data_IF_765293869228
#
_entry.id   IF_765293869228
#
_cell.length_a   1.000
_cell.length_b   1.000
_cell.length_c   1.000
_cell.angle_alpha   90.00
_cell.angle_beta   90.00
_cell.angle_gamma   90.00
#
_symmetry.space_group_name_H-M   'P 1'
#
loop_
_entity.id
_entity.type
_entity.pdbx_description
1 polymer ?
#
# COMPACT_ATOMS: atom_id res chain seq x y z
N UNK A 1 1.38 8.77 29.08
CA UNK A 1 0.67 9.02 27.82
C UNK A 1 2.05 8.70 26.90
N UNK A 2 1.99 7.67 25.68
CA UNK A 2 3.15 7.99 25.01
C UNK A 2 3.33 9.39 24.30
N UNK A 3 4.41 9.44 23.73
CA UNK A 3 4.71 10.47 22.51
C UNK A 3 4.57 10.67 21.31
N UNK A 4 3.19 11.73 20.78
CA UNK A 4 2.21 11.46 19.53
C UNK A 4 3.78 11.62 18.63
N UNK A 5 3.69 10.80 17.88
CA UNK A 5 5.14 10.88 16.45
C UNK A 5 3.98 11.34 15.32
N UNK A 6 4.97 12.65 14.95
CA UNK A 6 4.00 13.24 13.55
C UNK A 6 4.56 12.52 12.41
N UNK A 7 3.46 11.84 11.63
CA UNK A 7 3.94 11.57 10.04
C UNK A 7 3.60 12.72 9.20
N UNK A 8 5.15 12.84 8.37
CA UNK A 8 4.98 13.89 7.51
C UNK A 8 3.97 13.82 6.49
N UNK A 9 3.83 14.55 6.01
CA UNK A 9 3.14 14.56 4.63
C UNK A 9 3.62 13.66 3.44
N UNK A 10 3.24 12.08 3.52
CA UNK A 10 3.87 11.16 2.72
C UNK A 10 3.19 12.02 1.40
N UNK A 11 4.40 11.73 0.46
CA UNK A 11 4.52 11.83 -0.86
C UNK A 11 5.01 10.07 -1.51
N UNK A 12 5.31 9.26 -0.90
CA UNK A 12 5.27 7.82 -1.37
C UNK A 12 5.13 7.19 -0.70
N UNK A 13 3.93 6.42 -1.10
CA UNK A 13 3.08 5.28 -0.57
C UNK A 13 3.09 3.94 -0.37
N UNK A 14 3.17 3.16 -0.09
CA UNK A 14 3.18 1.66 -0.67
C UNK A 14 1.57 0.93 -0.73
N UNK A 15 0.93 0.67 -1.28
CA UNK A 15 -0.46 -0.08 -0.99
C UNK A 15 -0.65 -1.14 -1.11
N UNK A 16 -0.69 -1.96 0.49
CA UNK A 16 -0.74 -3.60 0.62
C UNK A 16 -1.63 -4.10 1.29
N UNK A 17 -2.63 -4.54 -0.15
CA UNK A 17 -3.85 -5.61 -0.20
C UNK A 17 -3.78 -6.25 0.83
N UNK A 18 -4.99 -7.23 1.35
CA UNK A 18 -4.99 -8.94 1.88
C UNK A 18 -4.97 -9.17 0.32
N UNK A 19 -3.89 -10.07 0.80
CA UNK A 19 -3.78 -11.47 -0.56
C UNK A 19 -4.37 -12.56 -0.71
N UNK A 20 -5.48 -12.82 0.14
CA UNK A 20 -6.40 -13.63 -0.01
C UNK A 20 -7.95 -13.87 -0.83
N UNK A 21 -7.55 -12.91 -2.26
CA UNK A 21 -8.81 -12.75 -3.26
C UNK A 21 -8.67 -11.21 -3.41
N UNK A 22 -10.25 -11.47 -4.80
CA UNK A 22 -10.09 -10.10 -5.19
C UNK A 22 -10.65 -8.77 -4.58
N UNK A 23 -11.40 -9.52 -2.85
CA UNK A 23 -12.09 -8.33 -1.98
C UNK A 23 -11.50 -6.77 -1.83
N UNK A 24 -10.18 -6.92 -2.14
CA UNK A 24 -8.75 -5.70 -1.86
C UNK A 24 -9.02 -4.56 -2.94
N UNK A 25 -8.89 -5.48 -4.20
CA UNK A 25 -8.98 -4.87 -5.69
C UNK A 25 -9.83 -3.62 -5.77
N UNK A 26 -11.00 -3.59 -5.84
CA UNK A 26 -11.48 -2.31 -5.76
C UNK A 26 -10.93 -1.12 -4.25
N UNK A 27 -10.78 -1.23 -3.45
CA UNK A 27 -10.03 -0.50 -2.49
C UNK A 27 -8.78 0.04 -2.88
N UNK A 28 -8.02 -0.90 -3.55
CA UNK A 28 -6.54 -0.84 -3.94
C UNK A 28 -6.68 0.35 -5.17
N UNK A 29 -7.36 -0.26 -5.97
CA UNK A 29 -7.53 0.77 -7.61
C UNK A 29 -7.88 2.17 -6.98
N UNK A 30 -9.35 2.56 -6.48
CA UNK A 30 -9.60 3.88 -5.82
C UNK A 30 -8.63 4.42 -4.82
N UNK A 31 -7.82 3.69 -3.90
CA UNK A 31 -6.96 4.74 -2.96
C UNK A 31 -5.45 4.95 -3.93
N UNK A 32 -5.19 3.98 -5.42
CA UNK A 32 -4.37 4.41 -5.97
C UNK A 32 -4.91 5.55 -6.69
N UNK A 33 -5.97 5.92 -7.61
CA UNK A 33 -5.90 6.91 -8.17
C UNK A 33 -6.35 8.10 -7.21
N UNK A 34 -6.80 8.05 -6.30
CA UNK A 34 -6.86 9.17 -5.23
C UNK A 34 -5.56 9.65 -4.90
N UNK A 35 -4.60 9.13 -4.86
CA UNK A 35 -3.02 8.97 -4.33
C UNK A 35 -2.67 10.18 -5.83
N UNK A 36 -2.47 9.34 -6.66
CA UNK A 36 -1.98 9.71 -7.72
C UNK A 36 -2.44 11.25 -8.33
N UNK A 37 -3.35 11.11 -8.12
CA UNK A 37 -4.31 12.88 -8.35
C UNK A 37 -4.07 14.08 -7.52
N UNK A 38 -3.01 13.25 -6.58
CA UNK A 38 -2.73 14.22 -5.34
C UNK A 38 -1.26 14.76 -5.45
N UNK A 39 -0.54 14.04 -6.44
CA UNK A 39 0.91 13.59 -6.86
C UNK A 39 1.41 12.81 -5.53
N UNK A 40 0.97 12.00 -5.31
CA UNK A 40 1.83 11.03 -4.15
C UNK A 40 1.99 9.82 -5.70
N UNK A 41 3.55 9.94 -5.26
CA UNK A 41 4.02 8.91 -5.95
C UNK A 41 3.33 7.03 -5.49
N UNK A 42 2.90 6.28 -5.92
CA UNK A 42 2.24 5.13 -5.31
C UNK A 42 2.84 4.28 -5.87
N UNK A 43 3.67 2.65 -4.93
CA UNK A 43 4.03 1.63 -4.90
C UNK A 43 2.88 0.66 -4.49
N UNK A 44 3.02 -0.10 -5.78
CA UNK A 44 2.18 -1.85 -4.93
C UNK A 44 3.22 -2.99 -4.98
N UNK A 45 2.84 -4.14 -4.68
CA UNK A 45 3.78 -5.29 -4.75
C UNK A 45 3.47 -5.58 -5.79
N UNK A 46 4.57 -6.35 -6.69
CA UNK A 46 4.52 -6.84 -8.02
C UNK A 46 3.89 -7.78 -8.32
N UNK A 47 3.09 -8.77 -7.23
CA UNK A 47 2.37 -10.05 -7.12
C UNK A 47 1.10 -9.13 -7.64
N UNK A 48 0.40 -8.30 -6.71
CA UNK A 48 -0.72 -7.78 -7.19
C UNK A 48 -0.56 -6.94 -8.53
N UNK A 49 0.30 -6.67 -8.65
CA UNK A 49 0.32 -5.78 -10.45
C UNK A 49 0.60 -6.52 -11.86
N UNK A 50 0.58 -7.88 -11.07
CA UNK A 50 0.30 -8.79 -12.71
C UNK A 50 -0.97 -9.28 -12.24
N UNK A 51 -1.67 -8.99 -11.62
CA UNK A 51 -3.05 -9.44 -11.80
C UNK A 51 -3.98 -8.76 -12.22
N UNK A 52 -3.54 -7.06 -12.72
CA UNK A 52 -4.51 -6.16 -13.44
C UNK A 52 -4.63 -6.76 -14.85
N UNK A 53 -5.45 -6.24 -15.64
CA UNK A 53 -5.94 -7.01 -16.67
C UNK A 53 -6.59 -8.69 -16.27
N UNK A 54 -6.36 -8.90 -15.35
CA UNK A 54 -7.21 -10.32 -15.06
C UNK A 54 -8.25 -10.24 -13.80
N UNK A 55 -7.93 -9.21 -13.46
CA UNK A 55 -9.35 -8.71 -12.41
C UNK A 55 -10.05 -7.77 -12.67
N UNK A 56 -11.55 -7.94 -13.13
CA UNK A 56 -12.09 -6.43 -13.47
C UNK A 56 -12.80 -5.65 -12.48
N UNK A 57 -11.57 -5.57 -11.19
CA UNK A 57 -12.10 -4.88 -10.37
C UNK A 57 -11.04 -4.52 -9.96
N UNK A 58 -9.65 -4.73 -10.11
CA UNK A 58 -8.10 -4.09 -10.46
C UNK A 58 -8.13 -2.72 -11.23
N UNK A 59 -8.03 -1.84 -11.23
CA UNK A 59 -7.55 -1.01 -11.76
C UNK A 59 -6.30 0.04 -11.12
N UNK A 60 -5.12 -0.17 -12.44
CA UNK A 60 -4.10 1.06 -11.70
C UNK A 60 -3.67 1.74 -12.30
N UNK A 61 -3.36 3.72 -12.12
CA UNK A 61 -2.90 4.55 -12.97
C UNK A 61 -1.41 3.78 -13.99
N UNK A 62 -1.47 4.26 -14.60
CA UNK A 62 -0.04 3.94 -15.34
C UNK A 62 1.07 3.98 -14.64
N UNK A 63 1.27 5.37 -13.27
CA UNK A 63 2.34 5.86 -12.75
C UNK A 63 2.58 4.85 -11.31
N UNK A 64 1.85 4.21 -11.31
CA UNK A 64 1.85 3.19 -10.23
C UNK A 64 3.39 2.51 -10.49
N UNK A 65 3.68 2.30 -9.58
CA UNK A 65 4.81 1.33 -9.76
C UNK A 65 5.11 -0.05 -8.91
N UNK A 66 5.06 -1.14 -9.96
CA UNK A 66 5.18 -2.22 -8.95
C UNK A 66 7.01 -2.95 -8.36
N UNK A 67 6.68 -3.18 -7.25
CA UNK A 67 7.73 -3.67 -6.53
C UNK A 67 7.98 -4.77 -5.55
N UNK A 68 9.03 -5.31 -5.62
CA UNK A 68 9.24 -6.41 -4.22
C UNK A 68 9.45 -5.82 -3.38
N UNK A 69 8.97 -7.13 -2.18
CA UNK A 69 8.51 -6.60 -1.22
C UNK A 69 9.67 -6.76 0.21
N UNK A 70 10.84 -7.29 -0.74
CA UNK A 70 12.52 -7.29 0.09
C UNK A 70 12.69 -6.33 -0.64
N UNK A 71 12.44 -5.49 -1.42
CA UNK A 71 13.36 -4.67 -2.11
C UNK A 71 12.52 -3.02 -2.02
N UNK A 72 12.19 -2.25 -1.03
CA UNK A 72 11.65 -1.41 -1.06
C UNK A 72 12.08 -0.21 -0.86
N UNK A 73 11.57 1.19 -1.98
CA UNK A 73 12.18 2.13 -1.76
C UNK A 73 12.71 2.80 -0.31
N UNK A 74 14.10 3.53 -0.50
CA UNK A 74 14.80 3.90 0.32
C UNK A 74 14.03 5.25 1.48
N UNK A 75 13.06 5.90 0.16
CA UNK A 75 12.50 6.66 0.14
C UNK A 75 11.09 6.56 0.78
N UNK A 76 10.18 5.51 0.77
CA UNK A 76 8.79 5.00 0.83
C UNK A 76 8.64 5.63 2.25
N UNK A 77 7.55 6.57 2.74
CA UNK A 77 6.62 7.61 3.30
C UNK A 77 6.12 7.19 4.27
N UNK A 78 5.18 5.81 3.51
CA UNK A 78 3.97 5.48 4.53
C UNK A 78 3.52 3.92 3.44
N UNK A 79 3.51 2.79 4.99
CA UNK A 79 2.90 1.99 4.07
C UNK A 79 1.18 1.81 4.31
N UNK A 80 -0.16 1.63 3.56
CA UNK A 80 -1.19 1.28 3.81
C UNK A 80 -1.65 -0.20 3.73
N UNK A 81 -1.68 -0.28 4.81
CA UNK A 81 -2.21 -2.26 4.64
C UNK A 81 -3.84 -2.06 4.66
N UNK A 82 -4.68 -2.55 3.51
CA UNK A 82 -5.60 -2.37 3.17
C UNK A 82 -6.41 -4.08 3.08
N UNK A 83 -6.94 -4.18 4.50
CA UNK A 83 -7.64 -5.30 4.99
C UNK A 83 -7.25 -5.63 6.79
N UNK A 84 -7.16 -6.91 6.94
CA UNK A 84 -7.42 -6.83 8.04
C UNK A 84 -6.51 -7.30 9.42
N UNK A 85 -6.37 -7.76 10.75
CA UNK A 85 -4.99 -7.52 10.79
C UNK A 85 -3.88 -8.28 10.36
N UNK A 86 -4.50 -9.33 9.54
CA UNK A 86 -2.89 -10.18 9.24
C UNK A 86 -2.71 -9.63 7.76
N UNK A 87 -3.28 -8.57 7.56
CA UNK A 87 -2.64 -7.80 6.35
C UNK A 87 -1.30 -6.55 7.24
N UNK A 88 -1.91 -5.49 8.59
CA UNK A 88 -1.29 -4.80 8.75
C UNK A 88 -0.36 -5.71 9.47
N UNK A 89 -0.44 -6.52 10.53
CA UNK A 89 0.82 -7.31 10.73
C UNK A 89 2.02 -7.73 9.73
N UNK A 90 1.27 -8.29 8.77
CA UNK A 90 2.38 -8.72 7.53
C UNK A 90 3.47 -7.41 6.55
N UNK A 91 2.38 -6.29 6.46
CA UNK A 91 3.11 -4.69 5.85
C UNK A 91 3.94 -4.78 7.02
N UNK A 92 3.56 -4.64 8.86
CA UNK A 92 4.43 -4.02 9.71
C UNK A 92 5.81 -4.33 9.90
N UNK A 93 5.71 -5.99 9.00
CA UNK A 93 7.56 -6.89 9.06
C UNK A 93 8.03 -6.32 8.23
N UNK A 94 7.52 -5.93 6.81
CA UNK A 94 8.41 -5.19 5.70
C UNK A 94 8.96 -4.24 6.15
N UNK A 95 8.22 -3.01 7.28
CA UNK A 95 9.17 -1.57 7.34
C UNK A 95 9.71 -1.41 8.68
N UNK A 96 9.55 -3.07 9.57
CA UNK A 96 9.77 -2.79 10.83
C UNK A 96 11.06 -2.08 10.92
N UNK A 97 12.44 -2.82 10.33
CA UNK A 97 13.35 -1.78 10.58
C UNK A 97 13.85 -0.51 9.92
N UNK A 98 12.83 0.04 9.62
CA UNK A 98 13.31 1.03 8.31
C UNK A 98 11.68 2.69 9.21
N UNK A 99 11.87 2.07 10.28
CA UNK A 99 10.63 2.95 10.46
C UNK A 99 9.83 3.51 10.09
N UNK A 100 9.28 2.53 8.89
CA UNK A 100 7.99 3.54 8.03
C UNK A 100 7.04 3.21 8.75
N UNK A 101 5.93 4.49 8.94
CA UNK A 101 4.68 3.77 9.47
C UNK A 101 3.65 3.04 8.68
N UNK A 102 3.13 2.88 9.29
CA UNK A 102 1.94 1.48 8.88
C UNK A 102 0.90 2.28 9.27
N UNK A 103 -0.26 2.21 8.14
CA UNK A 103 -1.98 2.81 8.49
C UNK A 103 -2.46 1.58 8.20
N UNK A 104 -3.49 0.91 8.85
CA UNK A 104 -4.35 0.11 8.40
C UNK A 104 -5.69 0.43 8.35
N UNK A 105 -6.37 -0.08 7.19
CA UNK A 105 -7.52 0.19 6.77
C UNK A 105 -8.08 -1.38 6.43
N UNK A 106 -9.17 -1.35 7.67
CA UNK A 106 -10.48 -2.33 7.90
C UNK A 106 -11.24 -2.44 6.62
N UNK A 107 -11.17 -3.31 5.60
CA UNK A 107 -12.38 -3.58 4.41
C UNK A 107 -13.53 -4.05 4.91
N UNK A 108 -13.65 -4.94 6.18
CA UNK A 108 -14.60 -5.48 7.21
C UNK A 108 -13.97 -7.09 6.70
#
# INVERSE_FOLDING_TARGET
MPPLHTIASPHQVLLFPREDGPAAHPAVSQAAAHLVERGVRVFVPRQLAVQVGSSPTLELPASVVAVDLEALPDDLHLVVALGGDGTLLRASRWVADAGVPVLGVNLG
#
